data_IF_662211258269
#
_entry.id   IF_662211258269
#
_cell.length_a   1.000
_cell.length_b   1.000
_cell.length_c   1.000
_cell.angle_alpha   90.00
_cell.angle_beta   90.00
_cell.angle_gamma   90.00
#
_symmetry.space_group_name_H-M   'P 1'
#
loop_
_entity.id
_entity.type
_entity.pdbx_description
1 polymer ?
#
# COMPACT_ATOMS: atom_id res chain seq x y z
N UNK A 1 36.58 53.35 -2.44
CA UNK A 1 35.59 53.18 -1.36
C UNK A 1 34.05 53.32 -2.23
N UNK A 2 33.82 51.86 -2.50
CA UNK A 2 32.43 52.16 -3.42
C UNK A 2 31.56 50.73 -2.63
N UNK A 3 30.36 51.59 -2.22
CA UNK A 3 29.62 50.77 -1.82
C UNK A 3 28.74 49.98 -2.59
N UNK A 4 28.47 48.86 -2.53
CA UNK A 4 27.98 47.43 -2.78
C UNK A 4 25.91 48.01 -1.58
N UNK A 5 24.98 48.38 -2.42
CA UNK A 5 23.75 47.94 -2.16
C UNK A 5 23.39 46.56 -2.24
N UNK A 6 22.55 46.26 -0.92
CA UNK A 6 21.83 44.97 -0.46
C UNK A 6 20.53 45.09 -1.67
N UNK A 7 20.20 44.38 -2.71
CA UNK A 7 19.37 43.70 -3.52
C UNK A 7 18.04 42.93 -2.92
N UNK A 8 17.35 43.36 -2.56
CA UNK A 8 16.28 42.74 -1.68
C UNK A 8 15.25 41.64 -2.95
N UNK A 9 15.03 40.59 -2.38
CA UNK A 9 14.76 39.28 -3.50
C UNK A 9 13.20 39.46 -3.07
N UNK A 10 12.55 40.35 -4.28
CA UNK A 10 11.33 40.25 -4.66
C UNK A 10 10.52 38.67 -4.33
N UNK A 11 9.50 38.53 -3.65
CA UNK A 11 8.90 36.98 -3.35
C UNK A 11 7.63 37.08 -4.11
N UNK A 12 7.79 36.53 -5.56
CA UNK A 12 6.25 36.40 -6.04
C UNK A 12 6.04 35.03 -5.51
N UNK A 13 4.65 35.59 -4.81
CA UNK A 13 3.36 34.37 -4.70
C UNK A 13 3.09 33.34 -6.10
N UNK A 14 3.44 31.73 -6.20
CA UNK A 14 3.20 31.12 -7.34
C UNK A 14 2.12 30.64 -6.75
N UNK A 15 1.08 31.00 -7.18
CA UNK A 15 -0.49 30.53 -7.22
C UNK A 15 -0.62 29.00 -7.71
N UNK A 16 -0.66 27.76 -6.50
CA UNK A 16 -0.56 26.42 -6.75
C UNK A 16 -2.21 26.44 -7.75
N UNK A 17 -2.05 25.52 -8.91
CA UNK A 17 -3.17 24.95 -9.64
C UNK A 17 -3.99 24.33 -8.87
N UNK A 18 -5.41 24.90 -8.58
CA UNK A 18 -6.59 24.28 -7.42
C UNK A 18 -7.04 22.84 -8.68
N UNK A 19 -7.03 21.72 -7.82
CA UNK A 19 -7.12 20.72 -8.27
C UNK A 19 -9.02 20.48 -8.78
N UNK A 20 -9.50 19.79 -9.72
CA UNK A 20 -11.04 19.96 -9.97
C UNK A 20 -12.07 18.96 -9.02
N UNK A 21 -11.32 19.01 -7.83
CA UNK A 21 -11.95 17.91 -7.08
C UNK A 21 -13.16 18.38 -5.93
N UNK A 22 -13.04 19.76 -5.81
CA UNK A 22 -13.69 20.17 -4.63
C UNK A 22 -15.28 21.05 -4.90
N UNK A 23 -16.05 20.71 -5.76
CA UNK A 23 -17.17 20.73 -6.61
C UNK A 23 -18.21 19.85 -6.77
N UNK A 24 -18.33 18.94 -5.47
CA UNK A 24 -19.66 17.68 -5.51
C UNK A 24 -20.34 17.78 -4.29
N UNK A 25 -19.96 18.74 -3.45
CA UNK A 25 -20.97 17.97 -1.99
C UNK A 25 -21.50 19.75 -1.63
N UNK A 26 -23.04 19.21 -2.02
CA UNK A 26 -24.02 20.45 -1.41
C UNK A 26 -25.28 20.00 -2.40
N UNK A 27 -26.46 20.40 -1.04
CA UNK A 27 -27.59 20.11 -1.36
C UNK A 27 -28.26 18.12 -1.49
N UNK A 28 -28.46 18.03 -0.54
CA UNK A 28 -29.98 17.33 -0.46
C UNK A 28 -30.33 16.79 0.92
N UNK A 29 -31.26 18.06 1.17
CA UNK A 29 -32.03 18.11 2.57
C UNK A 29 -33.47 18.11 2.25
N UNK A 30 -33.84 17.45 3.18
CA UNK A 30 -35.54 16.93 3.52
C UNK A 30 -35.68 15.62 2.15
N UNK A 31 -37.06 14.90 3.27
CA UNK A 31 -38.10 14.93 3.94
C UNK A 31 -38.33 13.90 4.93
N UNK A 32 -38.66 14.06 5.97
CA UNK A 32 -39.17 13.04 7.30
C UNK A 32 -40.58 12.82 6.97
N UNK A 33 -40.74 11.64 7.29
CA UNK A 33 -42.33 11.29 7.26
C UNK A 33 -42.27 9.93 7.92
N UNK A 34 -42.60 9.58 9.52
CA UNK A 34 -42.90 8.21 10.33
C UNK A 34 -43.87 7.36 9.61
N UNK A 35 -43.61 6.36 9.57
CA UNK A 35 -44.72 5.25 9.81
C UNK A 35 -44.46 3.66 10.29
N UNK A 36 -43.86 3.81 11.45
CA UNK A 36 -45.16 2.48 12.24
C UNK A 36 -44.89 0.97 11.50
N UNK A 37 -44.65 0.02 12.19
CA UNK A 37 -45.21 -1.03 13.46
C UNK A 37 -44.78 -2.31 12.39
N UNK A 38 -44.60 -3.17 12.86
CA UNK A 38 -44.66 -4.32 13.31
C UNK A 38 -43.42 -5.62 13.40
N UNK A 39 -43.42 -5.83 14.31
CA UNK A 39 -43.44 -6.99 15.07
C UNK A 39 -43.70 -8.32 14.17
N UNK A 40 -42.72 -9.20 15.02
CA UNK A 40 -42.90 -10.65 15.63
C UNK A 40 -41.62 -11.69 15.57
N UNK A 41 -41.10 -12.30 16.53
CA UNK A 41 -41.04 -13.68 16.66
C UNK A 41 -40.97 -14.13 16.04
N UNK A 42 -40.10 -15.41 16.02
CA UNK A 42 -40.18 -16.64 15.89
C UNK A 42 -38.82 -17.18 16.07
N UNK A 43 -38.74 -18.30 17.67
CA UNK A 43 -38.03 -19.47 18.06
C UNK A 43 -37.65 -20.25 16.86
N UNK A 44 -36.45 -20.94 17.05
CA UNK A 44 -36.86 -22.50 16.19
C UNK A 44 -35.13 -22.77 16.39
N UNK A 45 -34.64 -23.64 17.20
CA UNK A 45 -33.65 -24.39 17.43
C UNK A 45 -34.01 -25.80 16.58
N UNK A 46 -33.08 -26.88 15.57
CA UNK A 46 -33.13 -27.58 16.01
C UNK A 46 -31.54 -27.99 14.77
N UNK A 47 -31.52 -29.45 15.65
CA UNK A 47 -29.86 -30.43 14.92
C UNK A 47 -30.22 -30.76 13.74
N UNK A 48 -29.02 -30.87 13.46
CA UNK A 48 -28.79 -32.19 12.61
C UNK A 48 -28.26 -32.55 11.25
N UNK A 49 -27.51 -32.77 10.78
CA UNK A 49 -26.96 -33.53 10.17
C UNK A 49 -26.96 -33.29 8.25
N UNK A 50 -26.03 -33.49 7.82
CA UNK A 50 -24.88 -34.33 6.13
C UNK A 50 -25.80 -33.55 5.03
N UNK A 51 -24.40 -33.78 3.97
CA UNK A 51 -24.62 -34.22 3.54
C UNK A 51 -25.21 -33.12 2.10
N UNK A 52 -24.22 -33.07 1.34
CA UNK A 52 -24.31 -32.31 -0.50
C UNK A 52 -23.86 -31.48 -0.74
N UNK A 53 -22.93 -31.80 -1.93
CA UNK A 53 -22.20 -31.38 -2.52
C UNK A 53 -23.53 -29.57 -3.26
N UNK A 54 -23.11 -29.06 -3.77
CA UNK A 54 -23.02 -28.28 -5.27
C UNK A 54 -22.97 -26.56 -5.24
N UNK A 55 -22.00 -26.32 -5.62
CA UNK A 55 -22.08 -25.10 -6.59
C UNK A 55 -22.85 -23.84 -6.59
N UNK A 56 -22.24 -22.54 -6.38
CA UNK A 56 -22.97 -21.41 -6.34
C UNK A 56 -22.19 -20.14 -5.82
N UNK A 57 -21.91 -19.63 -7.04
CA UNK A 57 -20.73 -18.59 -6.62
C UNK A 57 -21.53 -17.24 -6.17
N UNK A 58 -20.38 -16.94 -4.79
CA UNK A 58 -20.54 -15.24 -4.71
C UNK A 58 -19.21 -14.23 -4.76
N UNK A 59 -19.05 -13.81 -5.58
CA UNK A 59 -18.85 -12.14 -5.91
C UNK A 59 -18.52 -11.84 -4.77
N UNK A 60 -17.34 -11.69 -4.02
CA UNK A 60 -17.09 -11.16 -2.81
C UNK A 60 -15.64 -10.17 -2.89
N UNK A 61 -15.62 -9.37 -3.57
CA UNK A 61 -14.60 -8.37 -4.13
C UNK A 61 -13.87 -8.32 -2.77
N UNK A 62 -12.93 -8.92 -2.20
CA UNK A 62 -11.74 -8.25 -1.20
C UNK A 62 -10.33 -8.01 -1.74
N UNK A 63 -9.90 -7.05 -1.86
CA UNK A 63 -8.86 -7.14 -2.90
C UNK A 63 -7.46 -6.80 -1.63
N UNK A 64 -7.48 -8.60 -1.86
CA UNK A 64 -5.96 -8.83 -1.61
C UNK A 64 -5.54 -9.11 -2.37
N UNK A 65 -4.47 -8.23 -3.26
CA UNK A 65 -3.47 -8.81 -3.92
C UNK A 65 -2.50 -9.79 -3.80
N UNK A 66 -2.34 -10.78 -3.50
CA UNK A 66 -1.63 -12.11 -3.74
C UNK A 66 -1.24 -11.71 -5.14
N UNK A 67 -0.11 -10.90 -5.50
CA UNK A 67 0.46 -11.08 -6.97
C UNK A 67 0.96 -12.89 -7.09
N UNK A 68 0.39 -13.45 -7.31
CA UNK A 68 0.36 -14.86 -8.03
C UNK A 68 1.63 -14.56 -8.89
N UNK A 69 2.63 -15.37 -8.50
CA UNK A 69 3.64 -15.10 -9.22
C UNK A 69 3.78 -15.45 -10.60
N UNK A 70 4.16 -14.68 -12.01
CA UNK A 70 4.17 -15.10 -12.96
C UNK A 70 5.85 -15.84 -13.30
N UNK A 71 5.57 -17.25 -13.54
CA UNK A 71 6.25 -18.29 -14.15
C UNK A 71 7.36 -17.62 -15.27
N UNK A 72 8.25 -16.44 -14.89
CA UNK A 72 9.43 -16.25 -15.56
C UNK A 72 10.31 -15.83 -14.36
N UNK A 73 12.01 -15.79 -14.69
CA UNK A 73 13.11 -16.23 -13.67
C UNK A 73 12.80 -14.69 -12.84
N UNK A 74 12.12 -13.69 -12.88
CA UNK A 74 11.97 -12.85 -12.21
C UNK A 74 11.13 -12.44 -10.49
N UNK A 75 11.58 -11.49 -10.23
CA UNK A 75 11.02 -11.51 -8.36
C UNK A 75 9.10 -11.01 -9.23
N UNK A 76 9.16 -10.08 -10.22
CA UNK A 76 7.99 -9.73 -10.53
C UNK A 76 8.08 -8.93 -11.85
N UNK A 77 6.57 -8.34 -12.50
CA UNK A 77 6.87 -7.82 -13.72
C UNK A 77 6.83 -6.25 -12.94
N UNK A 78 7.35 -5.39 -14.11
CA UNK A 78 7.98 -3.83 -13.31
C UNK A 78 6.10 -3.09 -13.54
N UNK A 79 5.64 -3.92 -14.46
CA UNK A 79 3.79 -2.73 -14.52
C UNK A 79 2.57 -3.71 -13.32
N UNK A 80 3.55 -4.70 -12.23
CA UNK A 80 2.87 -4.76 -11.33
C UNK A 80 3.09 -4.06 -10.09
N UNK A 81 4.72 -3.54 -10.18
CA UNK A 81 5.28 -2.24 -8.98
C UNK A 81 4.52 -1.51 -8.87
N UNK A 82 3.50 -0.84 -8.28
CA UNK A 82 3.12 0.82 -8.49
C UNK A 82 4.28 1.44 -8.86
N UNK A 83 3.93 2.59 -9.15
CA UNK A 83 4.74 3.88 -9.05
C UNK A 83 4.78 4.31 -8.36
N UNK A 84 5.42 5.34 -7.55
CA UNK A 84 4.98 6.06 -6.23
C UNK A 84 5.06 5.04 -4.98
N UNK A 85 4.65 3.25 -5.52
CA UNK A 85 4.48 2.27 -4.44
C UNK A 85 5.19 1.58 -4.02
N UNK A 86 4.44 -0.01 -4.13
CA UNK A 86 5.61 -1.24 -4.05
C UNK A 86 4.82 -2.21 -3.85
N UNK A 87 5.42 -3.17 -4.02
CA UNK A 87 4.69 -4.48 -3.68
C UNK A 87 6.07 -6.04 -3.06
N UNK A 88 4.79 -6.64 -2.31
CA UNK A 88 5.13 -7.71 -1.33
C UNK A 88 5.64 -8.91 -2.29
N UNK A 89 6.89 -9.68 -2.37
CA UNK A 89 6.91 -11.27 -3.05
C UNK A 89 7.54 -11.55 -2.64
N UNK A 90 7.20 -12.80 -2.96
CA UNK A 90 8.43 -14.28 -2.24
C UNK A 90 9.96 -13.81 -2.65
N UNK A 91 10.95 -14.30 -2.35
CA UNK A 91 12.39 -14.36 -2.56
C UNK A 91 12.64 -15.75 -2.75
N UNK A 92 12.85 -16.02 -3.94
CA UNK A 92 13.40 -17.55 -4.24
C UNK A 92 14.44 -17.82 -3.32
N UNK A 93 15.11 -17.50 -2.69
CA UNK A 93 16.50 -17.73 -1.62
C UNK A 93 15.76 -17.36 -0.06
N UNK A 94 14.31 -17.68 -0.25
CA UNK A 94 13.40 -18.05 1.20
C UNK A 94 13.46 -16.33 1.62
N UNK A 95 12.33 -15.96 2.69
CA UNK A 95 11.87 -14.82 2.73
C UNK A 95 10.65 -13.66 1.75
N UNK A 96 10.44 -12.76 2.35
CA UNK A 96 9.91 -12.01 1.20
C UNK A 96 11.00 -10.73 1.17
N UNK A 97 10.74 -9.96 0.10
CA UNK A 97 11.05 -8.83 -0.78
C UNK A 97 9.81 -7.52 -0.73
N UNK A 98 10.39 -6.37 -0.29
CA UNK A 98 9.83 -5.29 -0.90
C UNK A 98 10.31 -4.96 -1.73
N UNK A 99 9.60 -4.63 -3.10
CA UNK A 99 10.10 -3.60 -3.72
C UNK A 99 9.48 -2.50 -4.05
N UNK A 100 10.21 -1.38 -3.96
CA UNK A 100 9.62 -0.13 -4.16
C UNK A 100 9.94 0.92 -5.75
N UNK A 101 8.77 1.13 -5.90
CA UNK A 101 8.67 1.65 -7.92
C UNK A 101 9.11 3.37 -7.45
N UNK A 102 10.23 3.74 -8.27
CA UNK A 102 9.63 5.66 -8.48
C UNK A 102 10.36 5.62 -9.57
N UNK A 103 9.12 5.81 -10.92
CA UNK A 103 9.86 5.95 -12.63
C UNK A 103 9.68 4.16 -13.00
N UNK A 104 11.12 4.66 -13.06
CA UNK A 104 11.86 3.22 -14.09
C UNK A 104 12.85 3.03 -13.17
N UNK A 105 13.07 3.37 -11.56
CA UNK A 105 14.00 2.89 -10.85
C UNK A 105 12.95 2.05 -9.68
N UNK A 106 13.20 0.84 -9.47
CA UNK A 106 13.36 0.15 -8.39
C UNK A 106 14.07 0.07 -7.25
N UNK A 107 13.79 -0.10 -5.80
CA UNK A 107 14.50 -0.82 -5.05
C UNK A 107 14.04 -1.73 -4.81
N UNK A 108 14.88 -2.37 -3.84
CA UNK A 108 14.49 -3.32 -2.83
C UNK A 108 15.04 -4.29 -1.82
N UNK A 109 14.15 -4.38 -0.93
CA UNK A 109 14.82 -4.49 0.59
C UNK A 109 13.96 -5.77 1.34
N UNK A 110 14.90 -6.54 1.65
CA UNK A 110 14.59 -7.57 3.29
C UNK A 110 12.95 -7.03 3.87
N UNK A 111 12.14 -7.43 3.46
CA UNK A 111 10.74 -7.72 3.89
C UNK A 111 10.51 -7.81 5.43
N UNK A 112 11.62 -8.08 5.78
CA UNK A 112 11.48 -8.78 7.48
C UNK A 112 11.86 -7.61 8.39
N UNK A 113 10.81 -7.29 8.85
CA UNK A 113 10.86 -6.08 10.03
C UNK A 113 12.42 -6.63 10.77
N UNK A 114 13.15 -5.48 10.91
CA UNK A 114 14.17 -5.15 11.85
C UNK A 114 13.80 -5.57 13.13
N UNK A 115 12.61 -5.10 13.79
CA UNK A 115 12.26 -5.11 15.37
C UNK A 115 12.24 -6.72 15.85
N UNK A 116 11.32 -7.43 14.76
CA UNK A 116 11.03 -8.68 15.52
C UNK A 116 10.75 -9.83 14.23
N UNK A 117 11.08 -9.67 12.89
CA UNK A 117 11.07 -10.20 11.61
C UNK A 117 9.84 -10.87 10.55
N UNK A 118 8.68 -9.57 11.66
CA UNK A 118 7.40 -9.82 10.86
C UNK A 118 7.45 -9.23 9.57
N UNK A 119 6.74 -9.80 8.58
CA UNK A 119 6.84 -8.91 7.56
C UNK A 119 6.08 -7.88 7.22
N UNK A 120 6.95 -6.27 6.99
CA UNK A 120 5.99 -5.66 6.61
C UNK A 120 4.88 -5.18 5.88
N UNK A 121 3.99 -4.24 5.79
CA UNK A 121 2.87 -4.18 4.61
C UNK A 121 3.47 -2.89 3.33
N UNK A 122 3.16 -3.62 2.13
CA UNK A 122 3.23 -3.22 1.26
C UNK A 122 3.23 -1.15 1.04
N UNK A 123 4.52 -0.55 0.88
CA UNK A 123 4.24 0.87 1.17
C UNK A 123 3.34 1.91 0.41
N UNK A 124 3.52 2.87 1.18
CA UNK A 124 1.79 3.69 0.86
C UNK A 124 2.88 5.17 0.97
N UNK A 125 2.66 5.90 0.29
CA UNK A 125 3.11 7.16 0.35
C UNK A 125 4.49 7.26 0.84
N UNK A 126 5.48 6.50 0.09
CA UNK A 126 7.20 6.59 0.17
C UNK A 126 7.52 5.21 1.76
N UNK A 127 6.38 4.94 2.45
CA UNK A 127 6.71 4.49 4.01
C UNK A 127 5.60 3.12 3.98
N UNK A 128 6.63 2.27 4.14
CA UNK A 128 6.11 0.75 4.36
C UNK A 128 6.17 0.17 5.98
N UNK A 129 5.10 -0.29 6.39
CA UNK A 129 4.56 -0.32 7.78
C UNK A 129 4.81 -1.32 8.57
N UNK A 130 4.97 -2.12 9.33
CA UNK A 130 5.32 -3.44 10.29
C UNK A 130 4.06 -3.01 10.80
N UNK A 131 2.68 -4.09 10.72
CA UNK A 131 1.57 -4.15 11.28
C UNK A 131 1.44 -5.20 13.14
N UNK A 132 2.98 -5.11 13.24
CA UNK A 132 2.91 -5.99 14.45
C UNK A 132 2.95 -4.53 15.46
N UNK A 133 3.99 -3.93 15.15
CA UNK A 133 4.49 -3.33 16.21
C UNK A 133 4.31 -1.49 15.79
N UNK A 134 4.31 -1.21 14.62
CA UNK A 134 4.15 -0.26 13.87
C UNK A 134 5.15 0.69 13.32
N UNK A 135 6.08 -0.27 13.99
CA UNK A 135 7.80 0.20 13.11
C UNK A 135 7.44 1.14 11.63
N UNK A 136 7.80 1.94 11.31
CA UNK A 136 7.35 3.11 9.78
C UNK A 136 9.66 2.45 9.22
N UNK A 137 9.45 2.24 7.99
CA UNK A 137 10.54 2.14 6.85
C UNK A 137 10.43 3.10 6.00
N UNK A 138 11.40 3.70 5.47
CA UNK A 138 11.30 5.09 4.25
C UNK A 138 11.42 3.63 2.91
N UNK A 139 10.94 4.17 1.87
CA UNK A 139 11.27 3.22 0.59
C UNK A 139 12.31 3.78 -0.35
N UNK A 140 12.98 4.92 -0.09
CA UNK A 140 13.53 5.66 -0.43
C UNK A 140 15.41 5.02 -0.06
N UNK A 141 15.21 4.51 0.76
CA UNK A 141 16.78 4.27 1.51
C UNK A 141 16.51 2.96 2.01
N UNK A 142 15.68 2.43 2.58
CA UNK A 142 15.08 1.69 3.96
C UNK A 142 15.63 2.00 5.57
N UNK A 143 15.65 3.33 6.09
CA UNK A 143 15.61 4.07 7.04
C UNK A 143 14.61 3.53 7.68
N UNK A 144 14.41 4.06 9.36
CA UNK A 144 13.86 4.11 9.63
C UNK A 144 13.28 5.24 10.45
N UNK A 145 12.07 5.57 10.15
CA UNK A 145 11.34 6.87 10.12
C UNK A 145 10.74 7.07 11.60
N UNK A 146 10.28 5.28 12.12
CA UNK A 146 9.83 5.00 13.20
C UNK A 146 9.29 3.95 14.32
N UNK A 147 9.92 3.78 15.35
CA UNK A 147 10.21 2.92 16.57
C UNK A 147 9.49 1.67 16.36
N UNK A 148 9.22 0.71 16.87
CA UNK A 148 10.64 0.10 17.88
C UNK A 148 11.60 -0.41 17.17
N UNK A 149 11.57 -0.71 15.72
CA UNK A 149 13.12 -0.96 15.23
C UNK A 149 13.51 0.14 15.47
N UNK A 150 15.19 -0.43 15.45
CA UNK A 150 16.25 0.89 15.25
C UNK A 150 17.59 0.73 14.46
N UNK A 151 16.88 -0.41 13.36
CA UNK A 151 17.43 -0.58 12.68
C UNK A 151 17.12 -0.90 11.40
N UNK A 152 17.76 0.07 9.72
CA UNK A 152 16.97 0.31 8.39
C UNK A 152 16.58 -1.22 8.11
N UNK A 153 15.60 -1.53 6.92
CA UNK A 153 15.91 -2.78 6.51
C UNK A 153 16.71 -2.79 5.77
N UNK A 154 17.61 -4.32 5.27
CA UNK A 154 18.55 -4.88 4.66
C UNK A 154 18.06 -4.33 3.51
N UNK A 155 18.83 -3.81 2.27
CA UNK A 155 18.62 -3.80 0.94
C UNK A 155 19.03 -5.30 0.02
N UNK A 156 17.73 -5.97 -0.47
CA UNK A 156 18.21 -6.60 -1.52
C UNK A 156 18.84 -6.23 -2.99
N UNK A 157 19.89 -6.67 -3.88
CA UNK A 157 19.86 -6.10 -5.28
C UNK A 157 19.13 -6.53 -6.33
N UNK A 158 18.64 -5.94 -6.98
CA UNK A 158 17.82 -5.70 -8.09
C UNK A 158 18.05 -5.41 -9.16
N UNK A 159 17.56 -5.91 -10.14
CA UNK A 159 18.02 -5.03 -11.59
C UNK A 159 16.53 -4.62 -12.22
N UNK A 160 16.82 -4.52 -13.10
CA UNK A 160 15.19 -4.27 -14.15
C UNK A 160 16.24 -4.96 -15.35
N UNK A 161 15.27 -5.98 -15.62
CA UNK A 161 15.96 -6.50 -17.29
C UNK A 161 14.22 -6.66 -17.95
N UNK A 162 14.86 -6.09 -19.15
CA UNK A 162 13.23 -5.77 -20.00
C UNK A 162 11.68 -5.25 -19.65
N UNK A 163 10.62 -6.30 -18.95
CA UNK A 163 9.63 -5.58 -18.05
C UNK A 163 9.91 -6.58 -16.99
N UNK A 164 10.69 -7.22 -15.99
CA UNK A 164 11.23 -8.03 -14.78
C UNK A 164 11.84 -7.45 -14.25
N UNK A 165 11.56 -7.38 -12.68
CA UNK A 165 12.63 -7.10 -11.50
C UNK A 165 13.06 -8.22 -11.45
N UNK A 166 14.32 -8.56 -11.72
CA UNK A 166 15.41 -9.78 -11.33
C UNK A 166 15.88 -9.48 -10.30
N UNK A 167 16.75 -10.42 -9.53
CA UNK A 167 18.07 -10.78 -8.42
C UNK A 167 19.11 -10.55 -9.29
N UNK A 168 20.08 -9.55 -8.48
CA UNK A 168 21.14 -8.70 -9.54
C UNK A 168 22.38 -9.72 -8.99
#
# INVERSE_FOLDING_TARGET
MTAVEPTTPTNTPTTAPRSRRDVLCGLLVALVAPGAVVAACSDGSDSSSSGGTTNGGSTGTSGGGTGTGSSGSGLAALADVPDGGGLIVDNPSGGKVLLARTGSEVKAYNAACTHMGTTVDAPVDGVSTCPNHGSQFSTTDGSVKKGPATSPLPTVNVKVEGDNVVLA
#
